data_IF_550439883193
#
_entry.id   IF_550439883193
#
_cell.length_a   1.000
_cell.length_b   1.000
_cell.length_c   1.000
_cell.angle_alpha   90.00
_cell.angle_beta   90.00
_cell.angle_gamma   90.00
#
_symmetry.space_group_name_H-M   'P 1'
#
loop_
_entity.id
_entity.type
_entity.pdbx_description
1 polymer ?
#
# COMPACT_ATOMS: atom_id res chain seq x y z
N UNK A 1 2.42 -18.46 -14.47
CA UNK A 1 2.19 -17.29 -14.44
C UNK A 1 3.67 -16.38 -15.46
N UNK A 2 2.81 -15.55 -15.67
CA UNK A 2 4.04 -14.62 -16.99
C UNK A 2 4.65 -13.52 -15.93
N UNK A 3 5.89 -13.82 -16.02
CA UNK A 3 7.24 -12.86 -15.64
C UNK A 3 6.54 -11.28 -15.34
N UNK A 4 6.83 -10.62 -14.41
CA UNK A 4 6.40 -9.45 -13.83
C UNK A 4 6.95 -8.09 -15.07
N UNK A 5 7.87 -8.31 -15.59
CA UNK A 5 8.46 -7.83 -16.76
C UNK A 5 7.67 -8.03 -17.98
N UNK A 6 7.32 -8.97 -18.25
CA UNK A 6 6.62 -9.45 -19.43
C UNK A 6 5.35 -8.97 -19.35
N UNK A 7 4.89 -9.16 -17.93
CA UNK A 7 3.15 -8.65 -17.66
C UNK A 7 3.61 -7.09 -17.85
N UNK A 8 4.34 -6.17 -17.42
CA UNK A 8 4.38 -4.76 -17.22
C UNK A 8 4.40 -4.26 -18.79
N UNK A 9 5.19 -4.90 -19.38
CA UNK A 9 5.19 -4.36 -20.81
C UNK A 9 4.32 -4.71 -21.98
N UNK A 10 3.06 -5.64 -21.47
CA UNK A 10 2.36 -6.25 -22.15
C UNK A 10 1.05 -5.07 -22.10
N UNK A 11 0.64 -5.00 -21.16
CA UNK A 11 -0.67 -4.27 -21.01
C UNK A 11 -1.46 -3.45 -22.05
N UNK A 12 -2.36 -3.41 -21.77
CA UNK A 12 -3.52 -2.95 -22.96
C UNK A 12 -4.15 -1.22 -23.18
N UNK A 13 -3.24 -0.48 -21.75
CA UNK A 13 -2.98 0.57 -21.88
C UNK A 13 -2.35 1.44 -22.54
N UNK A 14 -1.07 0.62 -23.12
CA UNK A 14 0.03 1.18 -23.83
C UNK A 14 -0.09 1.33 -24.80
N UNK A 15 0.10 3.00 -25.44
CA UNK A 15 -0.27 3.16 -27.16
C UNK A 15 0.86 2.77 -27.97
N UNK A 16 2.06 2.05 -27.20
CA UNK A 16 3.32 1.80 -27.92
C UNK A 16 3.87 0.62 -27.84
N UNK A 17 4.53 0.17 -28.19
CA UNK A 17 5.59 -1.13 -27.87
C UNK A 17 6.83 -0.38 -26.63
N UNK A 18 6.35 -0.78 -25.36
CA UNK A 18 7.15 0.19 -24.50
C UNK A 18 8.19 -0.88 -23.57
N UNK A 19 9.38 -0.97 -23.30
CA UNK A 19 10.06 -1.46 -22.59
C UNK A 19 10.02 -1.11 -21.17
N UNK A 20 9.58 -1.70 -19.66
CA UNK A 20 9.82 -1.76 -18.66
C UNK A 20 11.18 -1.11 -17.90
N UNK A 21 11.44 -0.36 -17.27
CA UNK A 21 12.88 -0.25 -16.41
C UNK A 21 12.48 -0.44 -14.97
N UNK A 22 13.31 -1.79 -14.27
CA UNK A 22 12.61 -2.07 -13.00
C UNK A 22 13.36 -0.52 -11.96
N UNK A 23 12.19 -0.42 -11.37
CA UNK A 23 12.01 0.59 -10.10
C UNK A 23 12.39 -0.23 -9.02
N UNK A 24 13.76 0.77 -8.00
CA UNK A 24 13.84 0.11 -6.55
C UNK A 24 13.19 0.51 -5.54
N UNK A 25 12.69 -0.49 -4.56
CA UNK A 25 11.83 -0.33 -3.81
C UNK A 25 10.22 -0.62 -3.58
N UNK A 26 9.97 -0.99 -2.47
CA UNK A 26 8.72 -2.11 -2.25
C UNK A 26 8.87 -3.71 -2.14
N UNK A 27 8.29 -4.13 -0.93
CA UNK A 27 8.47 -5.45 -0.52
C UNK A 27 7.36 -6.04 -1.18
N UNK A 28 6.82 -6.14 -1.58
CA UNK A 28 5.04 -6.60 -2.06
C UNK A 28 5.09 -6.23 -3.68
N UNK A 29 5.38 -5.39 -4.41
CA UNK A 29 5.54 -5.88 -5.69
C UNK A 29 7.00 -5.46 -6.50
N UNK A 30 6.59 -5.94 -7.86
CA UNK A 30 8.21 -5.50 -8.75
C UNK A 30 7.16 -4.12 -9.65
N UNK A 31 8.35 -2.91 -9.12
CA UNK A 31 7.56 -1.64 -9.85
C UNK A 31 8.85 -1.79 -11.30
N UNK A 32 8.02 -0.75 -11.90
CA UNK A 32 8.94 -0.23 -13.18
C UNK A 32 8.53 1.10 -13.71
N UNK A 33 9.48 1.82 -13.92
CA UNK A 33 9.04 2.95 -14.20
C UNK A 33 8.83 2.42 -16.65
N UNK A 34 7.71 3.28 -16.83
CA UNK A 34 7.69 2.69 -18.56
C UNK A 34 7.13 4.28 -19.04
N UNK A 35 8.08 4.20 -20.31
CA UNK A 35 7.78 5.30 -20.65
C UNK A 35 6.91 5.33 -22.39
N UNK A 36 5.52 5.44 -21.97
CA UNK A 36 5.10 5.66 -23.55
C UNK A 36 3.99 6.89 -24.33
N UNK A 37 4.97 7.00 -25.24
CA UNK A 37 4.28 7.86 -26.13
C UNK A 37 5.35 9.30 -25.72
N UNK A 38 6.15 9.31 -24.90
CA UNK A 38 7.30 10.71 -23.96
C UNK A 38 6.65 10.61 -22.73
N UNK A 39 5.64 10.30 -22.25
CA UNK A 39 5.22 10.57 -21.20
C UNK A 39 5.37 9.14 -20.39
N UNK A 40 5.74 9.28 -18.78
CA UNK A 40 6.37 8.48 -17.90
C UNK A 40 5.05 7.98 -17.15
N UNK A 41 5.35 6.64 -17.05
CA UNK A 41 4.47 5.93 -15.63
C UNK A 41 5.25 5.13 -15.16
N UNK A 42 4.60 4.58 -13.62
CA UNK A 42 5.05 3.81 -12.65
C UNK A 42 3.92 2.58 -13.13
N UNK A 43 4.52 1.33 -13.05
CA UNK A 43 3.84 0.01 -13.57
C UNK A 43 4.13 -0.25 -12.04
N UNK A 44 3.17 -0.98 -11.50
CA UNK A 44 3.37 -1.60 -10.15
C UNK A 44 2.81 -3.01 -10.37
N UNK A 45 3.44 -3.99 -10.31
CA UNK A 45 2.81 -5.84 -11.08
C UNK A 45 2.90 -6.54 -9.48
N UNK A 46 2.04 -7.31 -8.85
CA UNK A 46 1.85 -7.91 -7.96
C UNK A 46 0.22 -8.43 -7.22
N UNK A 47 0.59 -9.65 -6.77
CA UNK A 47 -0.53 -10.41 -6.65
C UNK A 47 -1.38 -9.97 -5.27
N UNK A 48 -2.45 -10.76 -4.82
CA UNK A 48 -2.54 -10.37 -3.09
C UNK A 48 -1.70 -11.08 -2.77
N UNK A 49 -1.61 -10.86 -1.12
CA UNK A 49 -0.24 -11.30 0.08
C UNK A 49 -1.33 -11.56 1.47
N UNK A 50 -2.57 -12.53 1.23
CA UNK A 50 -3.73 -12.43 2.35
C UNK A 50 -3.01 -12.17 3.79
N UNK A 51 -1.45 -13.24 3.86
CA UNK A 51 -0.62 -13.46 5.38
C UNK A 51 -0.26 -12.21 5.50
N UNK A 52 -0.29 -11.20 4.95
CA UNK A 52 0.06 -9.56 5.14
C UNK A 52 -1.10 -9.05 4.86
N UNK A 53 -2.16 -9.25 4.46
CA UNK A 53 -3.35 -7.88 4.73
C UNK A 53 -3.43 -7.46 3.15
N UNK A 54 -2.67 -7.28 2.24
CA UNK A 54 -1.88 -7.43 1.54
C UNK A 54 -3.29 -7.43 0.09
N UNK A 55 -4.21 -6.67 0.14
CA UNK A 55 -5.38 -7.25 -0.89
C UNK A 55 -5.04 -5.97 -2.25
N UNK A 56 -4.99 -6.47 -3.28
CA UNK A 56 -5.75 -5.10 -4.56
C UNK A 56 -6.38 -4.52 -4.61
N UNK A 57 -7.36 -5.17 -4.61
CA UNK A 57 -8.75 -4.49 -4.14
C UNK A 57 -8.46 -2.94 -3.37
N UNK A 58 -8.14 -3.09 -2.05
CA UNK A 58 -8.21 -2.48 -1.14
C UNK A 58 -6.68 -1.02 -1.51
N UNK A 59 -5.94 -2.07 -2.44
CA UNK A 59 -4.93 -0.56 -2.43
C UNK A 59 -5.84 0.14 -3.75
N UNK A 60 -6.45 -0.30 -4.98
CA UNK A 60 -6.95 0.19 -5.73
C UNK A 60 -7.97 1.50 -5.17
N UNK A 61 -8.85 0.60 -4.38
CA UNK A 61 -10.38 1.23 -3.84
C UNK A 61 -10.04 2.63 -3.10
N UNK A 62 -8.77 2.51 -1.87
CA UNK A 62 -8.10 3.53 -1.60
C UNK A 62 -7.33 4.05 -1.96
N UNK A 63 -6.42 4.25 -3.08
CA UNK A 63 -5.81 4.96 -4.43
C UNK A 63 -6.68 5.67 -4.72
N UNK A 64 -7.76 5.19 -4.93
CA UNK A 64 -8.38 6.49 -5.91
C UNK A 64 -9.09 7.58 -4.78
N UNK A 65 -9.62 7.03 -3.86
CA UNK A 65 -9.77 8.02 -2.59
C UNK A 65 -8.57 9.29 -2.74
N UNK A 66 -7.29 8.65 -2.66
CA UNK A 66 -6.60 9.27 -2.28
C UNK A 66 -6.06 10.11 -3.32
N UNK A 67 -6.60 9.39 -4.72
CA UNK A 67 -5.89 10.33 -5.96
C UNK A 67 -7.01 12.03 -6.05
N UNK A 68 -8.94 11.18 -5.47
CA UNK A 68 -9.85 12.19 -5.55
C UNK A 68 -9.36 13.68 -4.59
N UNK A 69 -8.73 13.44 -3.49
CA UNK A 69 -8.44 14.12 -2.24
C UNK A 69 -6.98 15.25 -2.96
N UNK A 70 -5.89 14.51 -4.01
CA UNK A 70 -4.84 15.32 -4.42
C UNK A 70 -3.72 15.09 -3.39
N UNK A 71 -3.98 13.26 -3.37
CA UNK A 71 -2.66 13.27 -1.95
C UNK A 71 -1.93 11.92 -2.87
N UNK A 72 -2.44 11.14 -3.86
CA UNK A 72 -1.89 10.41 -4.98
C UNK A 72 -1.99 11.04 -6.08
N UNK A 73 -0.77 10.34 -7.33
CA UNK A 73 -0.71 10.63 -8.52
C UNK A 73 -2.07 10.04 -8.87
N UNK A 74 -2.03 10.07 -10.54
CA UNK A 74 -3.70 9.89 -11.08
C UNK A 74 -3.02 8.48 -11.40
N UNK A 75 -4.47 7.23 -11.07
CA UNK A 75 -4.09 5.95 -11.65
C UNK A 75 -5.09 6.12 -12.79
N UNK A 76 -4.08 5.27 -14.50
CA UNK A 76 -3.92 5.09 -15.35
C UNK A 76 -5.07 3.88 -16.00
N UNK A 77 -3.94 2.72 -15.01
CA UNK A 77 -5.01 1.89 -15.82
C UNK A 77 -4.95 0.69 -14.50
N UNK A 78 -5.76 -0.43 -14.04
CA UNK A 78 -5.60 -1.03 -13.25
C UNK A 78 -6.36 -2.71 -13.11
N UNK A 79 -5.57 -3.42 -13.00
CA UNK A 79 -5.88 -4.87 -13.34
C UNK A 79 -5.82 -5.60 -12.15
N UNK A 80 -6.61 -7.10 -11.70
CA UNK A 80 -6.38 -7.55 -10.11
C UNK A 80 -4.68 -7.69 -9.87
N UNK A 81 -4.02 -7.47 -10.28
CA UNK A 81 -2.62 -7.83 -10.12
C UNK A 81 -1.68 -6.53 -10.72
N UNK A 82 -2.19 -5.37 -11.37
CA UNK A 82 -1.71 -4.30 -12.13
C UNK A 82 -2.30 -2.77 -11.64
N UNK A 83 -1.71 -2.06 -11.29
CA UNK A 83 -1.50 -0.95 -11.30
C UNK A 83 -0.92 0.42 -11.79
N UNK A 84 -1.26 0.84 -12.91
CA UNK A 84 -0.38 1.94 -13.83
C UNK A 84 -1.00 3.16 -13.16
N UNK A 85 0.55 4.56 -12.55
CA UNK A 85 -0.16 5.51 -11.79
C UNK A 85 0.78 6.36 -13.07
N UNK A 86 0.33 7.58 -12.71
CA UNK A 86 1.79 9.01 -13.49
C UNK A 86 2.92 8.56 -12.74
N UNK A 87 3.93 9.00 -13.37
CA UNK A 87 5.51 9.34 -12.83
C UNK A 87 4.87 10.49 -11.80
N UNK A 88 5.44 10.63 -10.79
CA UNK A 88 6.09 12.16 -10.50
C UNK A 88 7.94 12.40 -10.44
N UNK A 89 8.47 12.98 -10.93
CA UNK A 89 9.84 13.68 -10.78
C UNK A 89 9.67 14.33 -9.93
N UNK A 90 10.29 13.30 -8.94
CA UNK A 90 10.62 14.14 -7.19
C UNK A 90 11.56 13.13 -6.32
N UNK A 91 12.56 14.17 -5.52
CA UNK A 91 12.94 13.07 -4.80
C UNK A 91 11.91 12.25 -3.27
N UNK A 92 12.41 10.90 -3.64
CA UNK A 92 11.83 10.28 -2.40
C UNK A 92 12.44 10.87 -0.73
N UNK A 93 11.72 11.06 0.13
CA UNK A 93 12.17 11.83 1.60
C UNK A 93 12.58 10.71 2.38
N UNK A 94 14.30 10.62 2.89
CA UNK A 94 14.58 9.84 3.43
C UNK A 94 14.53 10.15 4.93
N UNK A 95 14.86 9.45 6.21
CA UNK A 95 14.58 9.81 7.72
C UNK A 95 14.75 10.95 8.34
N UNK A 96 15.91 11.46 7.29
CA UNK A 96 16.51 12.95 8.19
C UNK A 96 15.45 13.72 7.27
N UNK A 97 14.92 13.70 5.89
CA UNK A 97 14.12 14.62 5.36
C UNK A 97 12.56 14.58 6.06
N UNK A 98 12.08 13.72 6.50
CA UNK A 98 10.99 13.43 7.32
C UNK A 98 11.31 14.32 8.17
N UNK A 99 12.13 14.18 9.24
CA UNK A 99 12.14 15.36 10.83
C UNK A 99 12.34 16.74 10.32
N UNK A 100 12.64 16.86 9.22
CA UNK A 100 12.64 18.58 8.08
C UNK A 100 11.49 19.01 7.71
N UNK A 101 10.95 18.09 7.13
CA UNK A 101 9.52 18.55 6.54
C UNK A 101 8.60 18.15 7.30
N UNK A 102 8.60 17.97 8.32
CA UNK A 102 7.10 16.77 9.41
C UNK A 102 5.97 18.01 9.15
N UNK A 103 6.13 19.40 8.64
CA UNK A 103 5.26 20.69 8.95
C UNK A 103 4.35 20.95 7.69
N UNK A 104 5.11 20.29 6.45
CA UNK A 104 4.62 19.67 5.24
C UNK A 104 4.34 18.77 5.11
N UNK A 105 4.68 17.62 5.71
CA UNK A 105 3.76 16.32 5.42
C UNK A 105 2.57 16.02 6.27
N UNK A 106 2.34 16.69 7.69
CA UNK A 106 1.73 16.62 8.50
C UNK A 106 0.11 16.64 8.04
N UNK A 107 -0.16 17.92 7.69
CA UNK A 107 -0.99 18.46 7.26
C UNK A 107 -1.59 17.62 5.94
N UNK A 108 -0.76 17.44 5.02
CA UNK A 108 -0.99 16.17 4.09
C UNK A 108 -1.75 14.89 4.66
N UNK A 109 -1.15 14.22 5.53
CA UNK A 109 -1.62 12.66 6.41
C UNK A 109 -2.93 13.34 6.87
N UNK A 110 -3.30 14.65 7.72
CA UNK A 110 -4.25 14.92 8.23
C UNK A 110 -4.97 14.82 6.95
N UNK A 111 -5.13 15.60 6.48
CA UNK A 111 -6.08 15.88 4.79
C UNK A 111 -6.29 14.49 4.55
N UNK A 112 -5.76 13.49 3.98
CA UNK A 112 -6.28 12.12 3.13
C UNK A 112 -6.56 11.50 4.69
N UNK A 113 -6.12 11.64 6.08
CA UNK A 113 -7.91 10.97 6.91
C UNK A 113 -8.80 11.34 7.27
N UNK A 114 -9.03 12.33 7.42
CA UNK A 114 -10.35 13.92 7.09
C UNK A 114 -11.18 13.34 5.75
N UNK A 115 -10.63 13.85 4.91
CA UNK A 115 -11.15 14.02 3.18
C UNK A 115 -10.87 12.32 2.43
N UNK A 116 -9.74 11.77 2.32
CA UNK A 116 -9.78 10.45 1.85
C UNK A 116 -11.34 9.85 2.21
N UNK A 117 -11.32 9.52 3.69
CA UNK A 117 -12.77 8.82 4.25
C UNK A 117 -13.97 8.92 3.32
N UNK A 118 -13.91 10.45 3.30
CA UNK A 118 -15.23 10.72 2.60
C UNK A 118 -15.06 10.07 1.21
N UNK A 119 -14.62 10.15 1.07
CA UNK A 119 -13.94 10.24 -0.91
C UNK A 119 -14.09 8.46 -0.75
N UNK A 120 -14.23 7.57 -0.10
CA UNK A 120 -13.70 6.87 -0.48
C UNK A 120 -15.20 5.90 -0.48
N UNK A 121 -15.37 4.83 -1.97
CA UNK A 121 -15.98 3.79 -2.49
C UNK A 121 -16.10 2.50 -2.36
N UNK A 122 -16.82 1.73 -2.59
CA UNK A 122 -16.81 0.32 -2.54
C UNK A 122 -16.37 -0.34 -1.28
N UNK A 123 -16.46 -1.76 -1.35
CA UNK A 123 -15.42 -2.32 -0.74
C UNK A 123 -13.86 -1.84 0.28
N UNK A 124 -13.82 -1.56 1.12
CA UNK A 124 -12.43 -1.69 2.20
C UNK A 124 -12.30 -2.37 3.10
N UNK A 125 -11.15 -2.22 3.07
CA UNK A 125 -10.71 -3.38 4.99
C UNK A 125 -10.32 -2.21 5.43
N UNK A 126 -11.11 -2.45 6.44
CA UNK A 126 -11.10 -1.70 7.71
C UNK A 126 -9.24 -2.47 8.77
N UNK A 127 -8.44 -1.43 9.04
CA UNK A 127 -7.32 -1.97 9.60
C UNK A 127 -7.39 -1.69 11.39
N UNK A 128 -7.67 -2.29 12.34
CA UNK A 128 -7.57 -2.50 13.25
C UNK A 128 -6.20 -3.35 13.73
N UNK A 129 -5.00 -2.33 14.67
CA UNK A 129 -3.98 -2.96 14.92
C UNK A 129 -4.22 -3.96 16.17
N UNK A 130 -5.17 -4.22 16.79
CA UNK A 130 -5.66 -5.14 17.86
C UNK A 130 -5.62 -6.57 16.99
N UNK A 131 -6.51 -6.49 15.78
CA UNK A 131 -6.83 -7.43 15.13
C UNK A 131 -5.44 -8.21 14.36
N UNK A 132 -4.65 -7.59 13.71
CA UNK A 132 -3.76 -7.39 13.32
C UNK A 132 -2.11 -8.16 14.13
N UNK A 133 -2.56 -7.62 15.58
CA UNK A 133 -1.52 -7.99 16.47
C UNK A 133 -2.11 -10.11 16.57
N UNK A 134 -3.43 -10.07 16.94
CA UNK A 134 -3.54 -11.40 16.71
C UNK A 134 -3.33 -12.75 15.60
N UNK A 135 -3.68 -12.13 14.49
CA UNK A 135 -3.85 -12.75 13.10
C UNK A 135 -2.22 -12.83 13.31
N UNK A 136 -1.46 -12.07 13.36
CA UNK A 136 0.09 -12.17 13.19
C UNK A 136 0.74 -13.20 14.00
N UNK A 137 -0.17 -13.32 15.57
CA UNK A 137 0.26 -13.99 16.58
C UNK A 137 -0.21 -15.61 16.36
N UNK A 138 -1.25 -15.17 16.25
CA UNK A 138 -1.46 -17.35 15.23
C UNK A 138 -0.65 -17.59 14.41
N UNK A 139 0.03 -16.54 13.00
CA UNK A 139 0.42 -17.35 12.46
C UNK A 139 1.96 -17.22 12.64
N UNK A 140 2.71 -16.49 13.68
CA UNK A 140 4.26 -17.07 14.43
C UNK A 140 4.09 -18.35 15.52
N UNK A 141 3.06 -18.17 15.94
CA UNK A 141 2.80 -19.93 17.06
C UNK A 141 2.53 -20.69 16.14
N UNK A 142 1.48 -21.14 15.01
CA UNK A 142 1.62 -22.22 14.24
C UNK A 142 2.45 -22.36 13.29
N UNK A 143 3.36 -21.38 13.01
CA UNK A 143 4.66 -21.82 12.22
C UNK A 143 5.64 -22.03 13.46
N UNK A 144 5.94 -22.80 14.72
CA UNK A 144 6.39 -22.74 16.00
C UNK A 144 7.42 -22.16 15.86
N UNK A 145 7.23 -20.62 16.17
CA UNK A 145 8.11 -19.24 15.64
C UNK A 145 8.90 -19.24 16.91
N UNK A 146 10.58 -19.03 17.20
CA UNK A 146 11.07 -18.93 18.68
C UNK A 146 10.05 -17.75 19.61
N UNK A 147 9.94 -17.27 18.88
CA UNK A 147 9.35 -16.11 19.32
C UNK A 147 7.99 -16.06 20.38
N UNK A 148 7.49 -17.55 20.56
CA UNK A 148 6.47 -17.86 21.09
C UNK A 148 6.32 -17.28 22.67
N UNK A 149 7.30 -17.86 23.20
CA UNK A 149 7.34 -16.62 24.47
C UNK A 149 6.86 -15.21 25.10
N UNK A 150 7.37 -14.88 23.99
CA UNK A 150 6.99 -13.49 23.67
C UNK A 150 5.98 -13.44 23.39
N UNK A 151 5.36 -13.75 22.50
CA UNK A 151 4.04 -13.43 22.00
C UNK A 151 3.07 -13.48 23.08
N UNK A 152 2.89 -14.53 23.85
CA UNK A 152 1.90 -14.93 25.23
C UNK A 152 1.99 -13.37 25.65
N UNK A 153 3.01 -12.85 26.15
CA UNK A 153 2.58 -11.74 26.84
C UNK A 153 2.77 -10.35 26.11
N UNK A 154 2.77 -9.94 24.75
CA UNK A 154 2.46 -9.26 23.50
C UNK A 154 1.06 -8.95 23.37
N UNK A 155 0.45 -10.45 23.50
CA UNK A 155 -1.18 -10.41 23.49
C UNK A 155 -1.69 -10.15 24.64
N UNK A 156 -1.05 -10.22 25.73
CA UNK A 156 -1.75 -9.99 27.18
C UNK A 156 -1.80 -8.35 27.11
N UNK A 157 -0.65 -7.96 26.73
CA UNK A 157 -0.23 -5.95 26.74
C UNK A 157 -1.68 -5.67 25.84
N UNK A 158 -1.30 -6.38 24.36
CA UNK A 158 -2.70 -6.21 23.74
C UNK A 158 -4.13 -5.92 23.90
N UNK A 159 -4.61 -6.52 24.47
CA UNK A 159 -5.70 -7.31 25.13
C UNK A 159 -6.35 -5.55 26.30
N UNK A 160 -5.15 -6.07 27.21
CA UNK A 160 -5.07 -4.58 28.08
C UNK A 160 -5.85 -3.37 27.15
N UNK A 161 -4.69 -3.12 26.10
CA UNK A 161 -4.67 -1.58 25.67
C UNK A 161 -5.97 -1.39 24.88
N UNK A 162 -6.37 -2.68 24.24
CA UNK A 162 -7.49 -2.74 23.91
C UNK A 162 -8.80 -2.55 24.32
N UNK A 163 -9.30 -2.78 25.93
CA UNK A 163 -9.62 -2.81 26.70
C UNK A 163 -9.67 -0.92 27.25
N UNK A 164 -8.22 -0.59 27.31
CA UNK A 164 -8.45 1.09 27.86
C UNK A 164 -9.13 1.58 26.81
N UNK A 165 -8.60 1.27 25.66
CA UNK A 165 -8.86 2.22 24.24
C UNK A 165 -10.39 2.24 23.93
N UNK A 166 -11.11 1.16 24.10
CA UNK A 166 -12.34 0.86 23.81
C UNK A 166 -12.97 0.98 22.13
N UNK A 167 -13.91 1.05 22.04
CA UNK A 167 -14.45 0.99 20.51
C UNK A 167 -13.91 1.69 19.63
N UNK A 168 -13.46 1.54 18.72
CA UNK A 168 -13.09 2.59 18.05
C UNK A 168 -14.10 3.27 17.15
N UNK A 169 -14.63 4.06 17.21
CA UNK A 169 -15.70 4.90 16.43
C UNK A 169 -14.74 5.45 14.88
N UNK A 170 -15.69 4.46 13.86
CA UNK A 170 -14.93 4.74 12.76
C UNK A 170 -16.39 5.23 11.80
#
# INVERSE_FOLDING_TARGET
>A
MMEPLERASTLPCWSTTVTPVPLSGGLSNHNFVVEDNGQKYVCRVGADQPIHNVLRFNEQSVGRAAEAVGVTPRQIYTEPDVLVIEFIDGKTLGPKDVSIELDRILPRIKHFHEAGMRALRGPILGFSVFHIHRHYAKLLHDANSRMRPELERLIEISEELETAVGPVKV
#
